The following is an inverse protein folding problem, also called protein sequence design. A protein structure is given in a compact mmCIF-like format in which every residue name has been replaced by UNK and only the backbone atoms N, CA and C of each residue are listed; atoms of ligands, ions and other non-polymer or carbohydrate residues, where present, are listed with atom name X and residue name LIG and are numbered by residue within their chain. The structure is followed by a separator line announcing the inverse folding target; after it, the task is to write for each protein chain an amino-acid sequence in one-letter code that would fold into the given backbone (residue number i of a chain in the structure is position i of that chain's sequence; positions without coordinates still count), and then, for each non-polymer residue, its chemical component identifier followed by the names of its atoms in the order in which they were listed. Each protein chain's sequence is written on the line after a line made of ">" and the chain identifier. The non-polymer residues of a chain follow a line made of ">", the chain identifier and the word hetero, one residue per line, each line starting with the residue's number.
data_IF_435466357929
#
_entry.id   IF_435466357929
#
_cell.length_a   1.000
_cell.length_b   1.000
_cell.length_c   1.000
_cell.angle_alpha   90.00
_cell.angle_beta   90.00
_cell.angle_gamma   90.00
#
_symmetry.space_group_name_H-M   'P 1'
#
loop_
_entity.id
_entity.type
_entity.pdbx_description
1 polymer ?
#
# COMPACT_ATOMS: atom_id res chain seq x y z
N UNK A 1 -18.23 -59.15 -14.47
CA UNK A 1 -19.05 -57.96 -13.20
C UNK A 1 -18.08 -57.80 -12.02
N UNK A 2 -17.68 -56.47 -12.46
CA UNK A 2 -16.89 -55.52 -10.53
C UNK A 2 -16.66 -53.97 -11.44
N UNK A 3 -17.20 -53.51 -10.14
CA UNK A 3 -17.69 -51.97 -10.75
C UNK A 3 -16.28 -51.13 -10.74
N UNK A 4 -16.92 -50.19 -11.84
CA UNK A 4 -16.26 -48.70 -12.28
C UNK A 4 -15.94 -48.11 -10.25
N UNK A 5 -15.32 -47.14 -9.80
CA UNK A 5 -15.22 -46.19 -9.47
C UNK A 5 -14.03 -45.32 -9.75
N UNK A 6 -14.97 -44.23 -10.21
CA UNK A 6 -14.82 -42.83 -11.03
C UNK A 6 -14.51 -42.05 -9.71
N UNK A 7 -13.15 -41.95 -9.50
CA UNK A 7 -12.55 -40.65 -8.38
C UNK A 7 -13.05 -39.82 -9.37
N UNK A 8 -14.35 -38.89 -8.96
CA UNK A 8 -14.22 -37.55 -9.10
C UNK A 8 -13.26 -36.69 -8.61
N UNK A 9 -12.55 -36.27 -8.96
CA UNK A 9 -11.19 -35.29 -9.04
C UNK A 9 -12.19 -33.72 -8.72
N UNK A 10 -11.98 -33.40 -7.57
CA UNK A 10 -12.78 -32.38 -7.06
C UNK A 10 -11.97 -31.41 -6.78
N UNK A 11 -11.72 -30.97 -8.78
CA UNK A 11 -11.14 -30.22 -9.34
C UNK A 11 -11.75 -28.78 -8.61
N UNK A 12 -11.86 -28.68 -6.94
CA UNK A 12 -12.27 -27.25 -6.75
C UNK A 12 -11.71 -26.04 -7.69
N UNK A 13 -12.59 -25.09 -8.39
CA UNK A 13 -12.76 -24.27 -9.23
C UNK A 13 -11.37 -23.19 -8.69
N UNK A 14 -10.27 -22.78 -8.75
CA UNK A 14 -9.60 -21.65 -8.05
C UNK A 14 -9.80 -20.86 -9.41
N UNK A 15 -11.13 -20.22 -8.96
CA UNK A 15 -11.63 -18.90 -9.23
C UNK A 15 -10.51 -18.07 -9.57
N UNK A 16 -9.50 -17.47 -10.56
CA UNK A 16 -8.82 -16.16 -10.11
C UNK A 16 -9.66 -15.53 -10.31
N UNK A 17 -9.81 -14.63 -8.93
CA UNK A 17 -9.96 -13.65 -8.23
C UNK A 17 -9.92 -12.29 -9.20
N UNK A 18 -10.17 -11.95 -10.45
CA UNK A 18 -9.83 -11.29 -11.30
C UNK A 18 -9.11 -10.04 -10.99
N UNK A 19 -8.29 -9.97 -10.20
CA UNK A 19 -7.68 -8.37 -10.40
C UNK A 19 -6.02 -8.96 -9.90
N UNK A 20 -5.13 -7.80 -10.67
CA UNK A 20 -3.55 -8.24 -10.65
C UNK A 20 -3.10 -7.08 -9.95
N UNK A 21 -2.36 -7.70 -8.78
CA UNK A 21 -1.51 -6.74 -7.83
C UNK A 21 -0.14 -6.85 -8.14
N UNK A 22 0.01 -5.84 -8.31
CA UNK A 22 1.73 -5.16 -8.23
C UNK A 22 2.20 -4.47 -7.15
N UNK A 23 3.12 -4.75 -6.64
CA UNK A 23 3.86 -4.41 -5.72
C UNK A 23 5.14 -3.70 -5.85
N UNK A 24 5.46 -2.73 -5.01
CA UNK A 24 6.60 -1.53 -5.86
C UNK A 24 7.27 -1.17 -4.24
N UNK A 25 8.38 -1.82 -4.30
CA UNK A 25 8.92 -0.94 -2.74
C UNK A 25 9.17 0.33 -2.71
N UNK A 26 9.01 1.06 -1.42
CA UNK A 26 9.20 2.37 -1.88
C UNK A 26 10.48 3.23 -0.91
N UNK A 27 11.39 3.96 -1.54
CA UNK A 27 13.21 4.21 -0.93
C UNK A 27 12.77 5.13 0.27
N UNK A 28 13.28 4.97 1.33
CA UNK A 28 12.99 6.05 2.29
C UNK A 28 14.17 7.05 2.37
N UNK A 29 14.19 8.47 2.08
CA UNK A 29 15.06 9.40 2.43
C UNK A 29 15.27 9.81 3.53
N UNK A 30 16.40 9.48 4.45
CA UNK A 30 16.48 10.47 5.43
C UNK A 30 16.28 11.73 5.57
N UNK A 31 15.25 12.73 6.82
CA UNK A 31 15.01 14.48 6.26
C UNK A 31 16.22 14.97 7.05
N UNK A 32 16.46 15.89 6.55
CA UNK A 32 17.66 17.12 7.06
C UNK A 32 16.60 18.39 8.09
N UNK A 33 17.00 18.02 9.39
CA UNK A 33 16.41 19.05 10.01
C UNK A 33 15.18 18.73 10.86
N UNK A 34 14.49 17.33 10.71
CA UNK A 34 13.72 16.95 11.74
C UNK A 34 13.37 15.05 11.83
N UNK A 35 13.37 14.85 12.42
CA UNK A 35 13.34 13.43 12.75
C UNK A 35 12.16 12.35 11.95
N UNK A 36 12.93 12.09 10.92
CA UNK A 36 11.96 11.24 9.80
C UNK A 36 12.66 10.84 8.74
N UNK A 37 11.83 10.43 7.66
CA UNK A 37 12.22 9.75 6.38
C UNK A 37 10.81 10.86 5.50
N UNK A 38 11.92 11.61 4.07
CA UNK A 38 11.16 11.59 2.63
C UNK A 38 10.34 10.30 2.53
N UNK A 39 9.45 10.08 1.40
CA UNK A 39 9.67 8.88 0.01
C UNK A 39 8.63 9.74 -1.16
N UNK A 40 9.02 8.86 -2.14
CA UNK A 40 8.41 9.13 -3.55
C UNK A 40 8.82 7.99 -4.34
N UNK A 41 7.14 7.67 -4.64
CA UNK A 41 7.08 6.73 -5.41
C UNK A 41 6.27 7.03 -6.88
N UNK A 42 5.67 5.49 -7.62
CA UNK A 42 4.94 5.75 -8.93
C UNK A 42 3.73 6.48 -8.84
N UNK A 43 2.68 7.07 -9.57
CA UNK A 43 1.35 7.77 -9.49
C UNK A 43 1.31 8.92 -8.81
N UNK A 44 2.85 9.60 -9.04
CA UNK A 44 3.09 10.44 -8.42
C UNK A 44 2.65 10.99 -6.37
N UNK A 45 3.19 9.56 -6.47
CA UNK A 45 3.25 9.10 -4.61
C UNK A 45 4.36 10.53 -4.05
N UNK A 46 4.02 11.03 -3.57
CA UNK A 46 4.96 11.83 -2.17
C UNK A 46 4.56 11.64 -0.76
N UNK A 47 5.49 11.86 0.12
CA UNK A 47 4.96 12.21 1.80
C UNK A 47 6.23 12.11 2.53
N UNK A 48 5.82 11.88 3.64
CA UNK A 48 7.10 11.94 4.72
C UNK A 48 6.37 10.61 5.75
N UNK A 49 7.59 10.35 6.49
CA UNK A 49 7.28 10.23 7.95
C UNK A 49 7.95 10.45 9.12
N UNK A 50 7.23 11.22 9.95
CA UNK A 50 8.03 12.17 10.88
C UNK A 50 7.85 11.70 12.37
N UNK A 51 8.59 12.38 13.72
CA UNK A 51 8.14 12.61 14.45
C UNK A 51 8.19 14.22 14.47
N UNK A 52 7.39 15.01 15.35
CA UNK A 52 7.65 16.60 15.82
C UNK A 52 8.94 16.24 16.86
N UNK A 53 8.54 15.49 17.97
CA UNK A 53 9.83 15.37 19.17
C UNK A 53 10.05 14.14 19.52
N UNK A 54 11.18 13.71 19.83
CA UNK A 54 11.81 12.50 20.30
C UNK A 54 10.91 11.46 21.17
N UNK A 55 10.08 13.00 22.12
CA UNK A 55 9.12 12.16 23.55
C UNK A 55 7.74 12.21 22.83
N UNK A 56 7.60 12.10 21.43
CA UNK A 56 6.60 11.77 20.99
C UNK A 56 6.12 10.50 20.70
N UNK A 57 5.18 9.97 21.47
CA UNK A 57 4.95 8.34 21.15
C UNK A 57 4.19 7.51 20.00
N UNK A 58 3.99 8.87 19.03
CA UNK A 58 3.71 8.15 17.36
C UNK A 58 4.43 9.16 16.51
N UNK A 59 4.58 8.58 15.51
CA UNK A 59 5.20 8.88 14.06
C UNK A 59 3.76 9.04 12.97
N UNK A 60 4.20 10.35 12.41
CA UNK A 60 3.03 10.76 11.64
C UNK A 60 2.99 10.13 10.07
N UNK A 61 2.27 9.75 9.36
CA UNK A 61 2.57 9.06 8.07
C UNK A 61 1.55 9.96 7.12
N UNK A 62 2.46 11.22 6.36
CA UNK A 62 1.42 11.97 5.52
C UNK A 62 1.80 11.68 3.89
N UNK A 63 1.48 12.43 3.08
CA UNK A 63 1.71 12.64 1.74
C UNK A 63 0.46 12.46 0.92
N UNK A 64 0.39 12.50 -0.50
CA UNK A 64 -0.18 12.30 -1.66
C UNK A 64 0.06 11.75 -2.50
N UNK A 65 -0.64 11.26 -2.94
CA UNK A 65 -0.95 11.09 -4.97
C UNK A 65 -1.43 11.63 -5.72
N UNK A 66 -0.92 11.83 -6.66
CA UNK A 66 -1.44 12.78 -8.06
C UNK A 66 -1.74 11.65 -9.06
N UNK A 67 -3.27 11.34 -9.00
CA UNK A 67 -3.23 10.62 -10.09
C UNK A 67 -3.47 11.37 -11.34
N UNK A 68 -3.03 10.27 -12.53
CA UNK A 68 -3.28 11.31 -14.31
C UNK A 68 -4.60 11.43 -14.54
N UNK A 69 -5.41 10.68 -13.96
CA UNK A 69 -7.10 10.43 -14.67
C UNK A 69 -8.25 10.54 -12.86
N UNK A 70 -9.31 10.90 -13.15
CA UNK A 70 -10.14 10.22 -12.19
C UNK A 70 -10.33 9.10 -12.38
N UNK A 71 -10.84 7.89 -11.08
CA UNK A 71 -11.58 7.02 -11.21
C UNK A 71 -10.27 5.84 -10.28
N UNK A 72 -9.22 6.77 -9.86
CA UNK A 72 -8.55 5.59 -8.75
C UNK A 72 -8.82 5.88 -7.70
N UNK A 73 -8.93 4.56 -6.47
CA UNK A 73 -8.84 4.78 -5.16
C UNK A 73 -8.08 4.95 -4.24
N UNK A 74 -7.38 5.23 -3.68
CA UNK A 74 -6.39 5.19 -2.52
C UNK A 74 -7.71 4.61 -1.58
N UNK A 75 -6.98 3.21 -1.50
CA UNK A 75 -7.63 2.44 0.16
C UNK A 75 -7.11 2.85 1.74
N UNK A 76 -7.56 2.39 2.54
CA UNK A 76 -7.17 2.49 3.94
C UNK A 76 -5.89 1.96 3.88
N UNK A 77 -4.76 2.42 3.98
CA UNK A 77 -3.21 1.53 4.45
C UNK A 77 -3.54 0.50 5.07
N UNK A 78 -2.54 0.04 5.20
CA UNK A 78 -2.42 -1.34 6.02
C UNK A 78 -0.86 -1.31 6.71
N UNK A 79 -1.14 -1.42 8.38
CA UNK A 79 0.32 -1.30 8.92
C UNK A 79 0.04 -1.67 9.84
N UNK A 80 1.25 -2.91 9.75
CA UNK A 80 2.18 -4.19 10.53
C UNK A 80 3.06 -3.16 11.29
N UNK A 81 3.00 -3.74 12.64
CA UNK A 81 4.21 -3.40 13.68
C UNK A 81 4.59 -4.49 14.32
N UNK A 82 5.96 -4.86 13.60
CA UNK A 82 5.88 -6.40 14.09
C UNK A 82 7.19 -6.30 15.25
N UNK A 83 7.01 -7.12 16.70
CA UNK A 83 7.36 -7.07 18.08
C UNK A 83 8.69 -7.89 17.55
N UNK A 84 9.65 -6.74 16.86
CA UNK A 84 11.05 -7.21 17.32
C UNK A 84 11.90 -6.16 17.76
N UNK A 85 13.52 -5.87 17.43
CA UNK A 85 14.14 -5.19 18.08
C UNK A 85 15.46 -4.95 17.02
N UNK A 86 15.48 -3.45 16.67
CA UNK A 86 14.82 -2.36 16.30
C UNK A 86 13.22 -3.15 16.17
N UNK A 87 12.27 -2.45 16.33
CA UNK A 87 10.84 -2.72 15.55
C UNK A 87 10.69 -2.66 14.86
N UNK A 88 9.91 -3.48 13.83
CA UNK A 88 9.58 -3.41 12.09
C UNK A 88 8.28 -2.92 12.17
N UNK A 89 7.91 -1.71 11.31
CA UNK A 89 6.64 -1.51 10.61
C UNK A 89 6.51 -0.79 9.04
N UNK A 90 5.95 -2.04 8.62
CA UNK A 90 5.27 -2.26 7.12
C UNK A 90 4.15 -1.61 7.15
N UNK A 91 4.49 -0.50 6.62
CA UNK A 91 3.49 0.53 5.57
C UNK A 91 3.04 0.07 4.47
N UNK A 92 1.79 -0.51 3.76
CA UNK A 92 1.01 -0.96 2.79
C UNK A 92 0.35 0.24 1.97
N UNK A 93 0.45 1.06 1.24
CA UNK A 93 -0.35 1.91 0.65
C UNK A 93 -1.21 1.07 -0.71
N UNK A 94 -2.23 1.50 -0.81
CA UNK A 94 -2.80 0.17 -1.93
C UNK A 94 -3.60 1.23 -2.47
N UNK A 95 -3.48 0.98 -3.98
CA UNK A 95 -4.44 1.91 -4.86
C UNK A 95 -5.09 0.73 -5.63
N UNK A 96 -6.60 1.31 -6.34
CA UNK A 96 -7.50 0.62 -6.64
C UNK A 96 -7.05 1.66 -8.16
N UNK A 97 -6.76 1.15 -9.59
CA UNK A 97 -6.93 1.75 -10.41
C UNK A 97 -8.19 1.26 -11.46
N UNK A 98 -8.68 2.58 -12.04
CA UNK A 98 -9.81 2.26 -12.70
C UNK A 98 -10.26 1.01 -14.01
N UNK A 99 -11.38 0.77 -13.91
CA UNK A 99 -11.21 -0.71 -15.01
C UNK A 99 -10.60 -0.08 -16.54
N UNK A 100 -10.04 -1.08 -17.19
CA UNK A 100 -9.45 -0.55 -18.62
C UNK A 100 -10.48 -0.10 -19.31
N UNK A 101 -11.94 -0.73 -19.19
CA UNK A 101 -12.88 0.18 -20.23
C UNK A 101 -14.14 1.25 -19.31
N UNK A 102 -13.29 1.46 -18.18
CA UNK A 102 -13.97 2.62 -17.37
C UNK A 102 -13.84 4.44 -18.61
N UNK A 103 -14.72 4.52 -17.90
CA UNK A 103 -14.92 5.80 -18.70
C UNK A 103 -14.56 7.11 -17.40
N UNK A 104 -13.24 7.39 -17.65
CA UNK A 104 -13.15 8.37 -16.58
C UNK A 104 -12.51 10.02 -17.04
N UNK A 105 -12.80 10.57 -15.94
CA UNK A 105 -12.68 12.16 -16.15
C UNK A 105 -10.99 12.60 -16.51
N UNK A 106 -10.91 13.03 -17.62
CA UNK A 106 -9.43 13.70 -17.90
C UNK A 106 -8.47 14.56 -17.05
N UNK A 107 -8.36 14.44 -15.51
CA UNK A 107 -7.77 15.76 -15.07
C UNK A 107 -7.37 14.86 -13.85
N UNK A 108 -5.97 15.40 -13.66
CA UNK A 108 -5.13 15.50 -12.52
C UNK A 108 -5.88 15.54 -10.83
N UNK A 109 -5.46 14.40 -10.44
CA UNK A 109 -6.71 13.80 -8.88
C UNK A 109 -5.46 14.02 -7.66
N UNK A 110 -5.32 15.26 -6.84
CA UNK A 110 -5.05 14.75 -5.85
C UNK A 110 -5.52 13.79 -4.71
N UNK A 111 -5.03 13.00 -4.06
CA UNK A 111 -5.45 12.49 -2.87
C UNK A 111 -4.31 12.21 -1.76
N UNK A 112 -5.23 13.09 -0.92
CA UNK A 112 -3.53 13.31 0.68
C UNK A 112 -4.36 11.94 1.33
N UNK A 113 -3.28 11.86 2.22
CA UNK A 113 -3.61 10.61 3.40
C UNK A 113 -3.01 10.91 4.39
N UNK A 114 -3.15 10.98 5.71
CA UNK A 114 -2.53 10.91 7.38
C UNK A 114 -2.89 9.95 7.93
N UNK A 115 -2.01 9.15 8.72
CA UNK A 115 -2.09 8.39 9.54
C UNK A 115 -0.97 8.48 10.70
N UNK A 116 -1.38 7.99 11.94
CA UNK A 116 -0.61 8.40 13.11
C UNK A 116 -0.35 6.42 13.70
N UNK A 117 1.07 6.58 13.74
CA UNK A 117 1.77 5.35 13.99
C UNK A 117 2.36 5.16 15.76
N UNK A 118 1.71 4.26 15.99
CA UNK A 118 2.48 4.23 17.97
C UNK A 118 3.71 3.01 17.71
N UNK A 119 4.86 3.61 17.83
CA UNK A 119 6.28 3.05 17.48
C UNK A 119 7.29 4.08 18.21
N UNK A 120 8.30 2.97 18.72
CA UNK A 120 9.84 3.15 19.14
C UNK A 120 10.18 4.66 18.29
N UNK A 121 11.25 5.14 18.86
CA UNK A 121 12.33 5.87 18.23
C UNK A 121 13.16 5.27 16.83
N UNK A 122 13.16 4.34 17.25
CA UNK A 122 14.29 3.12 16.25
C UNK A 122 13.49 2.40 15.26
N UNK A 123 12.39 2.33 15.43
CA UNK A 123 11.43 1.70 14.57
C UNK A 123 11.94 1.61 13.08
N UNK A 124 12.15 0.87 12.09
CA UNK A 124 12.76 0.63 10.80
C UNK A 124 11.49 0.70 10.40
N UNK A 125 11.48 1.66 9.37
CA UNK A 125 10.09 1.45 8.32
C UNK A 125 10.29 1.06 6.92
N UNK A 126 9.43 -0.01 6.77
CA UNK A 126 9.49 -0.72 5.40
C UNK A 126 7.75 0.67 4.70
N UNK A 127 8.01 0.85 3.35
CA UNK A 127 6.53 1.41 2.63
C UNK A 127 6.79 0.67 1.47
N UNK A 128 5.73 0.13 0.90
CA UNK A 128 5.05 -0.69 0.33
C UNK A 128 4.17 -0.11 -0.86
N UNK A 129 3.93 0.21 -2.31
CA UNK A 129 2.77 0.45 -2.94
C UNK A 129 2.63 -0.50 -3.05
N UNK A 130 1.29 -1.28 -3.36
CA UNK A 130 0.30 -1.88 -3.97
C UNK A 130 -0.81 -1.43 -5.25
N UNK A 131 -0.43 -1.27 -5.84
CA UNK A 131 -1.36 -0.96 -7.42
C UNK A 131 -2.20 -2.21 -7.81
N UNK A 132 -3.71 -1.90 -7.49
CA UNK A 132 -4.71 -2.94 -7.75
C UNK A 132 -5.44 -3.14 -9.02
N UNK A 133 -5.38 -3.70 -10.26
CA UNK A 133 -5.92 -3.53 -11.30
C UNK A 133 -7.06 -4.70 -11.55
N UNK A 134 -8.32 -4.09 -11.40
CA UNK A 134 -9.40 -5.20 -11.78
C UNK A 134 -9.34 -5.34 -13.18
N UNK A 135 -9.49 -7.00 -13.20
CA UNK A 135 -9.75 -7.47 -14.64
C UNK A 135 -11.35 -6.72 -15.25
N UNK A 136 -11.28 -6.88 -16.21
CA UNK A 136 -12.22 -6.34 -17.49
C UNK A 136 -13.62 -6.60 -16.57
#
# INVERSE_FOLDING_TARGET
>A
MKRLLIAVCALCAVLPSGCVREHTDITLTVLSGRYGYAFEGPLGLQGTITKASLEDAEWLVEGSFLFPTGGYTLLAPEIVVAESMPEQIFLRLNVLTPSPNAVVTQALEEKPFSHRVAASNEAAFTVTLTTIRPFL
#
